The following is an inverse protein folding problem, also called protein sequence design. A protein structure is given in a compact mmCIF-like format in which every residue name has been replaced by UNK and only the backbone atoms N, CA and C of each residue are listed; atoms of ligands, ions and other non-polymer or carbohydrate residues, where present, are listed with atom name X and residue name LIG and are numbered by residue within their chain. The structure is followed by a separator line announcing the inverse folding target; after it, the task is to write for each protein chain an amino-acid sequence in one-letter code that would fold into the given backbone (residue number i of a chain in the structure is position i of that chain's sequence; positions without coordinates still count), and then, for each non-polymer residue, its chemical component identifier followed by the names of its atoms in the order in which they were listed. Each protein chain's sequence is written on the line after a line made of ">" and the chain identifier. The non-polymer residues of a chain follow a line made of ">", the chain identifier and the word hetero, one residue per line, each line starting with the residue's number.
data_IF_889261533453
#
_entry.id   IF_889261533453
#
_cell.length_a   1.000
_cell.length_b   1.000
_cell.length_c   1.000
_cell.angle_alpha   90.00
_cell.angle_beta   90.00
_cell.angle_gamma   90.00
#
_symmetry.space_group_name_H-M   'P 1'
#
loop_
_entity.id
_entity.type
_entity.pdbx_description
1 polymer ?
#
# COMPACT_ATOMS: atom_id res chain seq x y z
N UNK A 1 -12.27 -3.20 -15.50
CA UNK A 1 -12.62 -3.17 -13.98
C UNK A 1 -12.04 -2.29 -13.50
N UNK A 2 -12.58 -1.43 -12.42
CA UNK A 2 -11.98 -0.56 -11.39
C UNK A 2 -12.12 -1.45 -10.05
N UNK A 3 -11.98 -1.43 -9.42
CA UNK A 3 -11.79 -2.22 -7.75
C UNK A 3 -11.21 -1.28 -6.45
N UNK A 4 -12.11 -0.18 -5.71
CA UNK A 4 -11.37 -0.04 -4.56
C UNK A 4 -10.69 -0.88 -3.45
N UNK A 5 -10.09 0.11 -2.97
CA UNK A 5 -9.61 -0.95 -1.62
C UNK A 5 -9.17 0.28 -0.53
N UNK A 6 -9.34 0.05 0.81
CA UNK A 6 -8.67 0.63 1.95
C UNK A 6 -7.98 -0.57 2.77
N UNK A 7 -6.66 0.74 2.99
CA UNK A 7 -5.71 -0.01 3.64
C UNK A 7 -4.81 0.48 4.88
N UNK A 8 -4.78 -0.28 5.95
CA UNK A 8 -4.01 0.52 6.70
C UNK A 8 -2.75 -0.22 6.82
N UNK A 9 -1.76 0.15 6.89
CA UNK A 9 -0.62 0.10 6.95
C UNK A 9 0.81 0.97 8.26
N UNK A 10 1.92 -0.04 8.83
CA UNK A 10 2.94 0.32 9.22
C UNK A 10 3.88 0.71 8.28
N UNK A 11 4.62 2.32 8.19
CA UNK A 11 6.08 2.07 7.75
C UNK A 11 7.27 1.92 8.91
N UNK A 12 7.70 1.53 8.10
CA UNK A 12 9.17 0.65 9.23
C UNK A 12 10.46 1.69 8.33
N UNK A 13 11.23 1.83 9.38
CA UNK A 13 12.96 2.51 9.05
C UNK A 13 13.63 0.93 8.78
N UNK A 14 15.09 1.34 8.48
CA UNK A 14 16.06 0.79 7.58
C UNK A 14 16.16 -0.59 8.72
N UNK A 15 15.77 -0.19 10.12
CA UNK A 15 15.82 -1.31 11.06
C UNK A 15 15.37 -1.65 11.81
N UNK A 16 14.04 -1.67 10.70
CA UNK A 16 12.28 -2.40 11.45
C UNK A 16 12.15 -1.72 11.86
N UNK A 17 11.95 -0.71 12.82
CA UNK A 17 11.39 -0.03 13.82
C UNK A 17 9.95 1.20 13.03
N UNK A 18 8.85 0.69 13.79
CA UNK A 18 7.63 1.46 13.39
C UNK A 18 7.82 2.65 13.37
N UNK A 19 8.21 3.67 12.29
CA UNK A 19 7.86 5.54 12.55
C UNK A 19 6.69 6.12 12.13
N UNK A 20 5.62 5.22 11.27
CA UNK A 20 4.55 5.78 10.40
C UNK A 20 3.26 4.76 10.91
N UNK A 21 2.61 5.17 11.32
CA UNK A 21 0.97 4.82 10.87
C UNK A 21 -0.03 5.28 10.40
N UNK A 22 0.12 4.64 8.97
CA UNK A 22 -1.16 5.10 8.04
C UNK A 22 -2.44 4.53 7.39
N UNK A 23 -3.33 4.71 6.78
CA UNK A 23 -3.95 4.82 6.02
C UNK A 23 -3.75 5.21 4.55
N UNK A 24 -4.53 4.55 3.41
CA UNK A 24 -4.31 4.55 2.22
C UNK A 24 -5.61 3.97 1.27
N UNK A 25 -5.92 5.02 0.41
CA UNK A 25 -7.55 4.39 -0.81
C UNK A 25 -6.81 4.31 -2.09
N UNK A 26 -6.84 2.84 -2.44
CA UNK A 26 -6.06 2.69 -3.71
C UNK A 26 -7.08 2.15 -5.01
N UNK A 27 -7.28 2.66 -5.84
CA UNK A 27 -7.87 1.96 -7.29
C UNK A 27 -7.22 1.31 -7.77
N UNK A 28 -7.64 -0.12 -7.91
CA UNK A 28 -6.77 -0.99 -9.00
C UNK A 28 -7.85 -0.68 -10.28
N UNK A 29 -7.16 -0.71 -11.35
CA UNK A 29 -7.97 -0.74 -12.26
C UNK A 29 -7.49 -1.15 -13.69
N UNK A 30 -7.70 -2.56 -13.90
CA UNK A 30 -7.56 -3.41 -15.00
C UNK A 30 -8.33 -3.60 -16.36
N UNK A 31 -7.90 -3.57 -17.51
CA UNK A 31 -8.04 -3.23 -18.71
C UNK A 31 -9.13 -4.35 -19.71
N UNK A 32 -8.54 -5.71 -19.08
CA UNK A 32 -8.98 -6.80 -19.80
C UNK A 32 -9.21 -8.17 -18.74
N UNK A 33 -8.51 -8.51 -17.85
CA UNK A 33 -8.96 -9.29 -17.21
C UNK A 33 -8.45 -8.88 -15.67
N UNK A 34 -9.18 -9.79 -14.24
CA UNK A 34 -9.26 -9.21 -12.83
C UNK A 34 -7.46 -9.34 -12.38
N UNK A 35 -7.15 -8.66 -12.07
CA UNK A 35 -5.48 -8.44 -11.71
C UNK A 35 -5.38 -9.67 -11.07
N UNK A 36 -4.41 -10.53 -10.64
CA UNK A 36 -4.76 -11.46 -9.72
C UNK A 36 -3.96 -10.92 -7.90
N UNK A 37 -4.68 -11.57 -7.35
CA UNK A 37 -4.46 -10.63 -5.71
C UNK A 37 -2.78 -10.13 -5.38
N UNK A 38 -1.89 -11.12 -6.30
CA UNK A 38 -0.25 -10.58 -6.13
C UNK A 38 0.15 -9.10 -6.64
N UNK A 39 -0.31 -9.18 -7.63
CA UNK A 39 -0.63 -7.89 -8.69
C UNK A 39 -1.00 -6.73 -7.87
N UNK A 40 -2.40 -7.59 -7.47
CA UNK A 40 -2.89 -6.21 -6.66
C UNK A 40 -1.78 -5.71 -5.74
N UNK A 41 -2.11 -6.67 -4.86
CA UNK A 41 -0.83 -5.93 -3.64
C UNK A 41 0.46 -5.91 -4.00
N UNK A 42 1.32 -6.26 -5.03
CA UNK A 42 2.39 -5.37 -5.33
C UNK A 42 2.15 -3.91 -5.60
N UNK A 43 1.22 -3.69 -6.46
CA UNK A 43 0.65 -2.37 -7.12
C UNK A 43 0.36 -1.11 -5.57
N UNK A 44 -0.58 -1.85 -4.69
CA UNK A 44 -0.98 -1.27 -3.23
C UNK A 44 0.58 -1.26 -2.85
N UNK A 45 1.48 -1.74 -2.78
CA UNK A 45 2.33 -1.57 -1.45
C UNK A 45 3.13 -0.48 -2.46
N UNK A 46 3.22 -0.66 -3.47
CA UNK A 46 4.11 0.36 -4.31
C UNK A 46 3.59 2.05 -4.06
N UNK A 47 1.95 1.86 -4.00
CA UNK A 47 1.67 3.00 -4.47
C UNK A 47 1.85 3.56 -2.43
N UNK A 48 1.82 3.08 -1.48
CA UNK A 48 2.02 3.21 -0.34
C UNK A 48 3.18 3.53 -0.23
N UNK A 49 4.06 2.73 -0.25
CA UNK A 49 5.52 3.18 0.22
C UNK A 49 5.43 4.38 -0.44
N UNK A 50 5.33 4.65 -1.94
CA UNK A 50 5.75 6.22 -2.70
C UNK A 50 5.14 7.39 -1.17
N UNK A 51 3.57 7.12 -1.32
CA UNK A 51 2.80 8.17 -0.60
C UNK A 51 3.71 8.49 1.01
N UNK A 52 3.80 7.37 1.60
CA UNK A 52 4.23 7.07 2.66
C UNK A 52 5.79 8.21 2.95
N UNK A 53 6.93 8.17 1.73
CA UNK A 53 8.02 8.22 1.92
C UNK A 53 7.88 9.87 1.44
N UNK A 54 7.15 10.54 0.83
CA UNK A 54 6.46 12.09 0.57
C UNK A 54 6.56 12.82 1.81
N UNK A 55 5.71 12.26 3.10
CA UNK A 55 5.60 12.93 3.81
C UNK A 55 7.05 12.58 5.41
N UNK A 56 7.68 11.40 5.00
CA UNK A 56 8.68 10.84 6.05
C UNK A 56 9.95 9.85 4.99
N UNK A 57 10.82 11.03 4.44
CA UNK A 57 11.87 9.50 3.83
C UNK A 57 12.42 8.71 4.30
N UNK A 58 12.06 8.85 6.15
CA UNK A 58 12.89 7.56 6.84
C UNK A 58 12.16 6.35 6.77
N UNK A 59 11.73 6.62 6.04
CA UNK A 59 10.56 4.99 6.11
C UNK A 59 11.36 4.29 4.55
N UNK A 60 11.61 3.43 5.18
CA UNK A 60 12.40 2.26 4.08
C UNK A 60 11.21 0.96 4.01
N UNK A 61 9.89 0.67 4.39
CA UNK A 61 9.23 0.09 4.37
C UNK A 61 8.09 -0.28 4.76
N UNK A 62 7.40 -0.96 3.88
CA UNK A 62 5.97 -1.01 4.64
C UNK A 62 5.17 -1.94 4.78
N UNK A 63 4.74 -2.41 6.15
CA UNK A 63 3.97 -3.49 6.22
C UNK A 63 2.43 -3.31 6.42
N UNK A 64 1.65 -3.87 4.93
CA UNK A 64 0.00 -3.75 5.58
C UNK A 64 -0.55 -4.85 6.74
N UNK A 65 -1.49 -3.98 7.09
CA UNK A 65 -2.10 -4.59 8.57
C UNK A 65 -3.13 -5.09 8.14
N UNK A 66 -3.96 -4.44 7.27
CA UNK A 66 -5.59 -4.38 6.56
C UNK A 66 -5.20 -4.07 5.56
N UNK A 67 -5.67 -5.03 4.60
CA UNK A 67 -6.40 -4.63 3.08
C UNK A 67 -7.86 -5.36 3.05
N UNK A 68 -9.07 -4.19 2.25
CA UNK A 68 -10.23 -4.03 2.14
C UNK A 68 -10.95 -3.85 1.23
N UNK A 69 -11.65 -4.67 0.32
CA UNK A 69 -12.00 -4.42 -0.75
C UNK A 69 -13.32 -3.95 -0.61
N UNK A 70 -13.15 -2.45 -1.27
CA UNK A 70 -14.98 -1.46 -1.19
C UNK A 70 -15.65 -2.15 -2.31
#
# INVERSE_FOLDING_TARGET
>A
MKVSYISYYEGLDVDGKVIFQGNGSHLVSAEKEEPSPHEILAAINQYLIKGAKENNPAIAKIVIKGLFKL
#
